data_IF_253944577588
#
_entry.id   IF_253944577588
#
_cell.length_a   1.000
_cell.length_b   1.000
_cell.length_c   1.000
_cell.angle_alpha   90.00
_cell.angle_beta   90.00
_cell.angle_gamma   90.00
#
_symmetry.space_group_name_H-M   'P 1'
#
loop_
_entity.id
_entity.type
_entity.pdbx_description
1 polymer ?
#
# COMPACT_ATOMS: atom_id res chain seq x y z
N UNK A 1 -12.26 0.41 28.78
CA UNK A 1 -11.93 1.44 27.59
C UNK A 1 -10.01 1.19 27.27
N UNK A 2 -10.15 2.07 25.85
CA UNK A 2 -9.05 1.77 25.54
C UNK A 2 -7.56 2.95 26.25
N UNK A 3 -6.54 2.45 26.81
CA UNK A 3 -5.84 3.60 27.53
C UNK A 3 -4.62 4.30 26.78
N UNK A 4 -4.78 3.94 25.27
CA UNK A 4 -4.21 5.34 24.70
C UNK A 4 -5.53 5.61 23.31
N UNK A 5 -6.11 7.15 23.78
CA UNK A 5 -6.85 7.22 22.59
C UNK A 5 -6.25 8.55 21.44
N UNK A 6 -5.14 8.12 21.59
CA UNK A 6 -4.23 9.56 20.18
C UNK A 6 -4.57 9.15 18.79
N UNK A 7 -4.72 7.97 18.80
CA UNK A 7 -4.97 7.01 17.01
C UNK A 7 -6.34 7.13 17.37
N UNK A 8 -7.34 6.97 17.83
CA UNK A 8 -8.88 6.93 17.64
C UNK A 8 -8.93 8.40 17.33
N UNK A 9 -8.32 9.24 18.18
CA UNK A 9 -8.82 10.80 17.80
C UNK A 9 -8.25 11.46 16.26
N UNK A 10 -7.11 10.77 16.24
CA UNK A 10 -5.98 10.83 14.72
C UNK A 10 -6.94 10.54 13.70
N UNK A 11 -7.32 9.12 13.79
CA UNK A 11 -8.09 8.73 12.84
C UNK A 11 -9.62 8.74 12.59
N UNK A 12 -10.20 9.34 13.63
CA UNK A 12 -11.53 9.85 13.68
C UNK A 12 -12.41 8.29 13.84
N UNK A 13 -11.91 7.23 14.17
CA UNK A 13 -12.44 5.72 14.59
C UNK A 13 -13.18 5.67 15.80
N UNK A 14 -13.61 4.35 15.95
CA UNK A 14 -14.74 3.69 17.53
C UNK A 14 -13.46 3.11 18.06
N UNK A 15 -12.60 2.25 17.03
CA UNK A 15 -11.29 1.07 17.44
C UNK A 15 -10.31 1.60 17.16
N UNK A 16 -9.07 1.54 17.63
CA UNK A 16 -7.55 1.79 17.41
C UNK A 16 -7.48 0.31 16.28
N UNK A 17 -8.44 -0.09 15.38
CA UNK A 17 -8.24 -1.35 14.85
C UNK A 17 -8.23 -0.79 12.86
N UNK A 18 -7.18 -1.03 12.87
CA UNK A 18 -6.95 -0.85 11.16
C UNK A 18 -6.78 -2.21 10.11
N UNK A 19 -7.67 -2.37 9.35
CA UNK A 19 -7.85 -3.57 8.68
C UNK A 19 -6.60 -3.29 7.44
N UNK A 20 -5.96 -4.29 7.00
CA UNK A 20 -4.73 -3.99 6.54
C UNK A 20 -5.25 -4.10 5.23
N UNK A 21 -4.41 -3.19 4.14
CA UNK A 21 -5.18 -3.34 2.80
C UNK A 21 -4.18 -4.58 2.39
N UNK A 22 -5.05 -5.38 1.66
CA UNK A 22 -3.79 -6.66 1.00
C UNK A 22 -4.63 -6.62 -0.38
N UNK A 23 -3.69 -6.01 -1.54
CA UNK A 23 -3.78 -6.02 -2.69
C UNK A 23 -4.05 -7.83 -3.49
N UNK A 24 -5.21 -7.84 -4.18
CA UNK A 24 -5.51 -9.24 -5.26
C UNK A 24 -6.31 -9.95 -3.91
N UNK A 25 -6.91 -9.98 -3.12
CA UNK A 25 -7.40 -10.57 -1.94
C UNK A 25 -8.71 -9.93 -1.57
N UNK A 26 -8.54 -8.84 -1.47
CA UNK A 26 -9.71 -7.69 -1.08
C UNK A 26 -10.90 -6.71 -1.79
N UNK A 27 -11.76 -6.49 -1.69
CA UNK A 27 -13.07 -5.68 -2.42
C UNK A 27 -12.85 -4.55 -1.75
N UNK A 28 -14.18 -3.85 -2.25
CA UNK A 28 -14.76 -2.19 -1.31
C UNK A 28 -15.64 -3.30 0.18
N UNK A 29 -16.23 -3.98 -0.49
CA UNK A 29 -17.18 -4.63 0.64
C UNK A 29 -16.18 -5.14 1.91
N UNK A 30 -15.01 -5.56 2.09
CA UNK A 30 -14.48 -5.66 3.08
C UNK A 30 -13.60 -4.34 3.94
N UNK A 31 -13.91 -3.16 2.98
CA UNK A 31 -13.67 -1.79 3.10
C UNK A 31 -14.27 -1.50 4.03
N UNK A 32 -15.97 -1.55 3.68
CA UNK A 32 -16.68 -1.40 4.04
C UNK A 32 -17.53 -1.79 5.19
N UNK A 33 -17.30 -3.32 5.56
CA UNK A 33 -17.76 -3.70 6.54
C UNK A 33 -16.90 -3.55 7.86
N UNK A 34 -15.17 -3.09 7.77
CA UNK A 34 -14.55 -2.55 8.81
C UNK A 34 -14.74 -1.31 8.98
N UNK A 35 -14.93 -0.28 8.68
CA UNK A 35 -15.90 1.06 8.40
C UNK A 35 -16.96 0.94 9.14
N UNK A 36 -17.71 0.10 8.86
CA UNK A 36 -18.79 0.17 9.36
C UNK A 36 -19.26 -0.71 10.87
N UNK A 37 -18.01 -1.24 11.22
CA UNK A 37 -17.65 -1.94 12.59
C UNK A 37 -16.93 -1.08 13.40
N UNK A 38 -16.70 0.33 12.67
CA UNK A 38 -15.75 1.09 13.30
C UNK A 38 -14.56 0.89 13.92
N UNK A 39 -13.67 -0.13 12.75
CA UNK A 39 -12.48 0.35 12.45
C UNK A 39 -11.98 1.21 11.38
N UNK A 40 -10.83 1.11 10.86
CA UNK A 40 -10.22 2.09 9.62
C UNK A 40 -10.09 1.60 8.89
N UNK A 41 -11.13 1.22 7.18
CA UNK A 41 -10.97 0.52 6.99
C UNK A 41 -10.33 1.34 5.65
N UNK A 42 -9.59 0.28 4.71
CA UNK A 42 -8.21 0.29 4.09
C UNK A 42 -8.49 -0.32 2.82
N UNK A 43 -8.05 0.73 1.36
CA UNK A 43 -8.38 0.12 0.19
C UNK A 43 -7.07 0.07 -0.46
N UNK A 44 -6.51 -1.11 -0.89
CA UNK A 44 -5.47 -1.30 -1.60
C UNK A 44 -5.06 -0.65 -2.86
N UNK A 45 -4.73 0.47 -3.43
CA UNK A 45 -4.38 1.22 -4.48
C UNK A 45 -3.33 1.01 -5.78
N UNK A 46 -2.64 -0.11 -5.10
CA UNK A 46 -1.23 -0.42 -5.83
C UNK A 46 -1.80 -1.52 -7.12
N UNK A 47 -2.62 -1.93 -7.36
CA UNK A 47 -3.45 -2.94 -8.53
C UNK A 47 -4.23 -2.04 -9.14
N UNK A 48 -4.84 -0.88 -9.21
CA UNK A 48 -6.12 0.05 -9.41
C UNK A 48 -5.02 0.58 -10.41
N UNK A 49 -5.92 1.39 -11.41
CA UNK A 49 -5.80 2.33 -12.63
C UNK A 49 -6.56 3.77 -11.71
N UNK A 50 -6.47 4.90 -12.35
CA UNK A 50 -6.93 6.13 -11.37
C UNK A 50 -8.38 6.17 -11.73
N UNK A 51 -8.74 5.53 -12.52
CA UNK A 51 -10.42 5.86 -13.01
C UNK A 51 -11.06 3.98 -11.96
N UNK A 52 -10.30 3.42 -11.77
CA UNK A 52 -10.56 2.20 -11.24
C UNK A 52 -10.61 2.44 -9.35
N UNK A 53 -9.71 3.60 -8.95
CA UNK A 53 -9.30 3.86 -7.53
C UNK A 53 -10.57 4.89 -7.33
N UNK A 54 -11.47 5.75 -7.91
CA UNK A 54 -12.51 6.74 -7.84
C UNK A 54 -13.45 5.87 -7.87
N UNK A 55 -14.08 5.28 -9.14
CA UNK A 55 -15.28 3.53 -9.22
C UNK A 55 -14.90 3.04 -7.76
N UNK A 56 -13.97 2.66 -6.82
CA UNK A 56 -13.94 2.05 -5.98
C UNK A 56 -14.41 2.84 -4.57
N UNK A 57 -13.82 4.19 -4.25
CA UNK A 57 -13.87 5.11 -3.50
C UNK A 57 -15.09 5.42 -3.47
N UNK A 58 -15.66 5.77 -4.45
CA UNK A 58 -17.07 6.25 -4.69
C UNK A 58 -18.29 4.62 -4.22
N UNK A 59 -17.84 3.65 -4.46
CA UNK A 59 -18.34 2.67 -4.07
C UNK A 59 -18.73 2.76 -2.65
N UNK A 60 -17.85 2.67 -2.00
CA UNK A 60 -17.31 3.10 -0.25
C UNK A 60 -18.25 3.91 -0.14
N UNK A 61 -18.08 5.32 -0.68
CA UNK A 61 -18.93 6.23 0.12
C UNK A 61 -20.23 6.52 -0.35
N UNK A 62 -20.57 5.52 -1.16
CA UNK A 62 -22.14 5.14 -1.19
C UNK A 62 -22.72 4.62 0.33
N UNK A 63 -21.88 4.02 0.88
CA UNK A 63 -22.65 3.05 2.12
C UNK A 63 -21.48 3.35 3.60
N UNK A 64 -20.19 4.05 3.44
CA UNK A 64 -19.86 4.70 4.75
C UNK A 64 -19.89 6.35 4.37
N UNK A 65 -19.70 7.06 5.37
CA UNK A 65 -19.12 8.25 5.56
C UNK A 65 -18.20 8.30 6.84
N UNK A 66 -17.53 7.27 7.65
CA UNK A 66 -16.34 7.06 7.87
C UNK A 66 -15.02 6.78 7.38
N UNK A 67 -14.38 7.95 8.10
CA UNK A 67 -12.58 7.77 7.55
C UNK A 67 -12.12 6.54 6.74
N UNK A 68 -11.60 6.61 5.98
CA UNK A 68 -11.06 6.04 5.00
C UNK A 68 -9.40 6.07 4.94
N UNK A 69 -8.75 4.72 4.38
CA UNK A 69 -7.20 4.77 4.23
C UNK A 69 -7.17 4.21 2.97
N UNK A 70 -6.23 4.92 1.47
CA UNK A 70 -6.23 4.59 0.54
C UNK A 70 -4.42 4.11 0.70
N UNK A 71 -3.77 2.72 0.42
CA UNK A 71 -2.62 2.47 0.26
C UNK A 71 -2.22 2.02 -1.12
N UNK A 72 -0.89 2.60 -1.19
CA UNK A 72 0.08 2.21 -2.52
C UNK A 72 1.40 2.33 -2.12
N UNK A 73 2.15 1.59 -2.86
CA UNK A 73 3.10 0.83 -3.18
C UNK A 73 3.96 2.17 -3.21
N UNK A 74 5.42 2.47 -2.59
CA UNK A 74 6.26 3.66 -3.21
C UNK A 74 7.47 2.76 -3.53
N UNK A 75 7.82 1.51 -4.00
CA UNK A 75 8.84 0.35 -4.69
C UNK A 75 9.67 1.54 -5.68
N UNK A 76 11.07 1.17 -5.75
CA UNK A 76 11.85 1.98 -6.95
C UNK A 76 11.38 1.04 -8.11
N UNK A 77 10.98 1.79 -9.12
CA UNK A 77 11.12 1.04 -10.27
C UNK A 77 11.96 0.26 -11.02
N UNK A 78 11.83 -0.96 -10.84
CA UNK A 78 13.28 -1.91 -11.84
C UNK A 78 13.17 -1.83 -12.66
N UNK A 79 14.19 -1.06 -13.96
CA UNK A 79 14.30 -1.10 -15.79
C UNK A 79 14.46 -2.98 -15.59
N UNK A 80 13.58 -3.35 -16.91
CA UNK A 80 13.45 -4.80 -17.93
C UNK A 80 15.33 -5.11 -18.09
N UNK A 81 15.18 -5.97 -17.46
CA UNK A 81 16.79 -6.73 -17.81
C UNK A 81 16.42 -7.81 -18.65
N UNK A 82 16.58 -7.89 -19.80
CA UNK A 82 16.57 -9.11 -20.26
C UNK A 82 17.24 -10.43 -20.46
N UNK A 83 18.42 -10.24 -20.03
CA UNK A 83 19.52 -11.42 -19.73
C UNK A 83 18.87 -12.05 -18.23
N UNK A 84 18.45 -11.03 -17.20
CA UNK A 84 17.96 -11.51 -16.24
C UNK A 84 16.89 -12.33 -16.05
N UNK A 85 15.74 -11.56 -17.08
CA UNK A 85 14.63 -12.31 -17.55
C UNK A 85 14.67 -13.18 -18.30
N UNK A 86 15.71 -13.71 -18.98
CA UNK A 86 15.98 -14.99 -19.99
C UNK A 86 16.30 -16.23 -19.32
N UNK A 87 17.73 -15.39 -18.06
CA UNK A 87 17.68 -16.79 -17.60
C UNK A 87 17.18 -17.41 -15.85
N UNK A 88 16.00 -16.59 -15.62
CA UNK A 88 14.81 -16.57 -14.81
C UNK A 88 13.58 -17.73 -15.30
N UNK A 89 13.31 -17.41 -16.65
CA UNK A 89 12.57 -18.38 -17.33
C UNK A 89 13.57 -19.67 -17.83
N UNK A 90 14.73 -19.76 -18.00
CA UNK A 90 15.37 -21.07 -18.17
C UNK A 90 15.28 -21.67 -16.93
N UNK A 91 15.50 -20.92 -15.79
CA UNK A 91 15.09 -21.69 -14.36
C UNK A 91 13.77 -22.24 -14.12
N UNK A 92 13.14 -21.81 -14.15
CA UNK A 92 11.42 -22.03 -14.28
C UNK A 92 10.84 -23.20 -15.42
N UNK A 93 12.07 -23.36 -16.53
CA UNK A 93 11.40 -24.55 -17.77
C UNK A 93 11.06 -25.80 -17.51
N UNK A 94 11.79 -26.10 -16.06
CA UNK A 94 11.07 -27.47 -15.95
C UNK A 94 9.33 -27.67 -15.20
N UNK A 95 9.10 -26.74 -14.88
CA UNK A 95 7.95 -26.76 -13.98
C UNK A 95 7.05 -26.50 -15.14
N UNK A 96 7.05 -25.58 -16.31
CA UNK A 96 6.57 -25.49 -17.33
C UNK A 96 6.15 -26.44 -18.10
N UNK A 97 7.77 -27.13 -18.33
CA UNK A 97 7.44 -28.58 -19.13
C UNK A 97 6.38 -29.56 -18.45
N UNK A 98 6.34 -30.01 -16.71
CA UNK A 98 5.88 -30.68 -16.02
C UNK A 98 4.14 -30.60 -15.91
N UNK A 99 3.58 -29.23 -16.20
CA UNK A 99 2.54 -28.89 -16.16
C UNK A 99 1.51 -28.46 -17.76
N UNK A 100 2.76 -29.13 -18.77
CA UNK A 100 2.68 -29.02 -20.20
C UNK A 100 2.07 -27.57 -21.01
N UNK A 101 2.83 -26.42 -19.86
CA UNK A 101 2.96 -25.35 -20.40
C UNK A 101 3.97 -24.82 -21.29
N UNK A 102 3.58 -23.83 -22.61
CA UNK A 102 4.75 -23.25 -23.24
C UNK A 102 5.27 -22.34 -22.34
N UNK A 103 7.16 -22.90 -22.34
CA UNK A 103 7.90 -21.54 -22.09
C UNK A 103 8.28 -20.15 -22.42
N UNK A 104 7.54 -20.52 -23.98
CA UNK A 104 7.67 -19.00 -24.54
C UNK A 104 6.64 -18.38 -24.62
N UNK A 105 5.62 -18.44 -23.17
CA UNK A 105 4.29 -17.71 -22.98
C UNK A 105 4.75 -16.48 -22.89
N UNK A 106 4.00 -15.39 -23.57
CA UNK A 106 4.08 -14.47 -22.60
C UNK A 106 3.79 -14.14 -21.35
N UNK A 107 4.64 -13.34 -20.90
CA UNK A 107 4.73 -13.28 -19.25
C UNK A 107 3.95 -11.81 -18.77
N UNK A 108 2.69 -11.80 -18.22
CA UNK A 108 2.19 -10.28 -18.12
C UNK A 108 3.05 -9.59 -17.17
N UNK A 109 3.33 -8.27 -17.69
CA UNK A 109 4.32 -7.53 -16.54
C UNK A 109 3.50 -7.04 -15.50
N UNK A 110 4.02 -6.48 -14.03
CA UNK A 110 3.30 -7.19 -13.02
C UNK A 110 2.66 -5.75 -12.92
N UNK A 111 1.26 -5.81 -12.39
CA UNK A 111 0.68 -4.85 -12.68
C UNK A 111 0.28 -4.13 -11.18
N UNK A 112 1.63 -4.10 -10.60
CA UNK A 112 2.02 -3.08 -9.11
C UNK A 112 2.41 -1.58 -9.64
N UNK A 113 1.87 -0.86 -10.07
CA UNK A 113 2.55 0.28 -10.05
C UNK A 113 2.88 1.26 -8.73
N UNK A 114 4.14 2.19 -8.61
CA UNK A 114 4.38 3.18 -7.66
C UNK A 114 3.68 4.09 -7.76
N UNK A 115 3.65 4.84 -6.45
CA UNK A 115 2.31 5.64 -6.51
C UNK A 115 3.02 7.07 -7.18
N UNK A 116 2.20 7.52 -8.19
CA UNK A 116 3.23 8.55 -9.38
C UNK A 116 1.92 10.11 -9.13
N UNK A 117 2.23 11.00 -10.24
CA UNK A 117 1.51 12.21 -10.26
C UNK A 117 0.03 12.00 -11.00
N UNK A 118 -0.26 10.97 -11.48
CA UNK A 118 -1.97 10.45 -11.57
C UNK A 118 -2.57 10.17 -10.44
N UNK A 119 -1.60 9.57 -9.67
CA UNK A 119 -2.47 9.13 -8.72
C UNK A 119 -2.50 10.29 -7.27
N UNK A 120 -1.84 11.07 -7.25
CA UNK A 120 -1.72 11.91 -6.62
C UNK A 120 -2.79 12.93 -7.20
N UNK A 121 -3.02 13.10 -8.26
CA UNK A 121 -4.42 14.19 -8.77
C UNK A 121 -5.67 13.29 -7.98
N UNK A 122 -5.68 11.87 -8.19
CA UNK A 122 -6.76 11.24 -7.49
C UNK A 122 -7.15 11.47 -6.32
N UNK A 123 -5.91 11.34 -5.50
CA UNK A 123 -5.52 11.88 -4.02
C UNK A 123 -6.13 13.44 -3.49
N UNK A 124 -5.84 14.07 -4.72
CA UNK A 124 -6.17 15.54 -4.35
C UNK A 124 -7.79 15.91 -4.27
N UNK A 125 -8.70 15.48 -5.67
CA UNK A 125 -9.80 15.14 -5.78
C UNK A 125 -10.60 14.51 -4.54
N UNK A 126 -10.03 13.42 -4.55
CA UNK A 126 -11.25 12.10 -3.01
C UNK A 126 -11.01 12.96 -1.89
N UNK A 127 -9.86 13.42 -0.98
CA UNK A 127 -9.24 13.81 -0.28
C UNK A 127 -9.75 12.54 1.15
N UNK A 128 -9.06 11.44 0.54
CA UNK A 128 -9.59 10.55 1.71
C UNK A 128 -8.51 11.16 3.31
N UNK A 129 -9.36 10.72 3.83
CA UNK A 129 -8.42 10.85 5.50
C UNK A 129 -7.29 10.25 5.53
N UNK A 130 -7.22 9.63 5.41
CA UNK A 130 -5.45 8.61 5.35
C UNK A 130 -4.94 8.73 4.12
N UNK A 131 -3.64 8.61 3.76
CA UNK A 131 -3.26 7.71 2.51
C UNK A 131 -1.90 7.14 3.73
N UNK A 132 -1.68 5.94 2.90
CA UNK A 132 -0.60 4.65 3.39
C UNK A 132 0.19 4.30 2.41
N UNK A 133 1.36 4.34 2.71
CA UNK A 133 2.90 4.02 2.17
C UNK A 133 3.35 2.77 2.26
N UNK A 134 3.75 2.20 1.50
CA UNK A 134 4.54 0.56 1.33
C UNK A 134 5.68 0.53 0.40
N UNK A 135 7.15 -0.18 1.26
CA UNK A 135 8.20 0.21 0.40
C UNK A 135 9.15 1.84 0.57
N UNK A 136 8.27 2.68 1.57
CA UNK A 136 9.49 3.72 1.82
C UNK A 136 8.08 5.13 1.66
N UNK A 137 8.49 5.78 0.87
CA UNK A 137 7.60 7.22 0.46
C UNK A 137 7.80 7.88 -0.93
N UNK A 138 7.15 7.78 -1.35
CA UNK A 138 7.27 8.67 -2.83
C UNK A 138 7.86 10.19 -2.45
N UNK A 139 8.40 10.48 -4.15
CA UNK A 139 9.16 11.86 -3.62
C UNK A 139 8.52 12.91 -2.84
N UNK A 140 9.35 13.84 -1.95
CA UNK A 140 9.07 14.53 -1.45
C UNK A 140 7.74 15.76 -2.02
N UNK A 141 7.98 15.66 -3.09
CA UNK A 141 6.84 16.74 -3.77
C UNK A 141 5.61 16.11 -3.73
N UNK A 142 5.15 15.07 -3.95
CA UNK A 142 3.88 14.30 -3.78
C UNK A 142 3.49 13.85 -2.36
N UNK A 143 4.75 13.54 -1.54
CA UNK A 143 4.26 13.80 -0.03
C UNK A 143 3.41 15.29 0.37
N UNK A 144 4.35 16.43 -0.43
CA UNK A 144 3.80 17.77 0.19
C UNK A 144 2.06 17.83 -0.16
N UNK A 145 2.42 17.35 -1.54
CA UNK A 145 0.87 17.64 -2.37
C UNK A 145 -0.11 16.47 -1.48
N UNK A 146 0.21 15.67 -1.11
CA UNK A 146 -0.88 14.80 -0.32
C UNK A 146 -1.42 14.98 1.25
N UNK A 147 -0.41 15.57 1.89
CA UNK A 147 -0.33 16.55 3.29
C UNK A 147 -1.69 18.24 2.91
N UNK A 148 -1.36 18.75 1.67
CA UNK A 148 -1.82 19.77 1.29
C UNK A 148 -3.54 19.46 0.88
N UNK A 149 -3.33 18.18 0.56
CA UNK A 149 -4.87 17.82 0.11
C UNK A 149 -5.70 17.35 1.32
N UNK A 150 -5.28 17.45 2.94
CA UNK A 150 -5.66 16.79 4.00
C UNK A 150 -5.33 16.09 4.41
N UNK A 151 -4.31 15.14 3.70
CA UNK A 151 -4.75 13.77 4.19
C UNK A 151 -3.66 13.76 5.13
N UNK A 152 -3.49 12.41 5.85
CA UNK A 152 -2.68 11.83 6.84
C UNK A 152 -1.91 11.37 6.49
N UNK A 153 -0.58 11.18 6.19
CA UNK A 153 0.46 10.28 5.63
C UNK A 153 0.74 9.06 7.14
N UNK A 154 0.80 7.73 6.51
CA UNK A 154 0.71 6.67 7.35
C UNK A 154 2.45 5.77 6.22
N UNK A 155 2.73 5.31 6.88
CA UNK A 155 3.97 4.63 6.12
C UNK A 155 4.69 3.34 7.24
N UNK A 156 4.59 2.47 6.54
CA UNK A 156 5.06 0.84 6.89
C UNK A 156 6.97 1.44 7.45
N UNK A 157 7.07 0.88 8.70
CA UNK A 157 8.80 0.73 8.87
C UNK A 157 8.71 -0.62 9.69
N UNK A 158 9.90 -1.79 9.09
CA UNK A 158 10.78 -3.23 9.60
C UNK A 158 11.87 -3.06 10.33
N UNK A 159 12.56 -1.17 10.50
CA UNK A 159 13.52 -1.51 11.52
C UNK A 159 13.53 0.30 11.85
N UNK A 160 13.83 0.63 13.08
CA UNK A 160 14.01 1.85 14.00
C UNK A 160 14.62 2.89 12.84
N UNK A 161 15.66 2.39 12.18
CA UNK A 161 16.28 3.76 11.20
C UNK A 161 15.39 3.99 9.98
N UNK A 162 14.16 2.87 9.70
CA UNK A 162 12.83 2.93 8.64
C UNK A 162 12.12 4.15 9.34
N UNK A 163 11.62 4.15 10.63
CA UNK A 163 10.37 4.36 11.36
C UNK A 163 11.38 5.89 11.93
N UNK A 164 12.38 6.45 12.15
CA UNK A 164 13.46 7.67 11.45
C UNK A 164 13.27 8.45 10.73
N UNK A 165 13.59 7.55 9.30
CA UNK A 165 13.69 8.25 8.03
C UNK A 165 12.41 8.99 7.78
N UNK A 166 11.16 7.92 8.34
CA UNK A 166 9.82 8.15 7.60
C UNK A 166 9.07 9.37 8.82
N UNK A 167 9.22 9.25 9.31
CA UNK A 167 9.02 10.58 10.75
C UNK A 167 10.04 11.90 10.18
N UNK A 168 11.12 12.31 9.57
CA UNK A 168 12.20 13.25 8.77
C UNK A 168 11.35 13.33 7.78
N UNK A 169 10.57 12.64 6.75
CA UNK A 169 10.25 12.86 5.69
C UNK A 169 8.84 13.04 5.60
N UNK A 170 8.05 12.85 6.65
CA UNK A 170 6.98 14.04 6.46
C UNK A 170 5.78 12.79 6.87
N UNK A 171 5.68 11.39 7.40
CA UNK A 171 5.10 10.56 7.59
C UNK A 171 4.46 10.98 8.74
N UNK A 172 3.21 11.28 9.28
CA UNK A 172 2.45 11.54 10.47
C UNK A 172 2.51 10.25 11.12
N UNK A 173 2.50 9.12 10.80
CA UNK A 173 1.87 7.70 11.71
C UNK A 173 3.21 6.68 11.12
N UNK A 174 3.54 6.13 11.38
CA UNK A 174 3.98 4.87 11.83
C UNK A 174 3.74 3.29 11.86
N UNK A 175 3.75 2.15 10.76
CA UNK A 175 3.46 1.18 11.00
C UNK A 175 4.27 0.33 11.41
N UNK A 176 4.79 -0.23 12.80
CA UNK A 176 5.67 -0.77 12.74
C UNK A 176 5.09 -2.70 12.56
N UNK A 177 5.63 -2.91 11.32
CA UNK A 177 5.47 -3.96 10.75
C UNK A 177 6.84 -5.41 11.34
N UNK A 178 5.90 -6.36 12.34
CA UNK A 178 7.25 -7.02 12.59
C UNK A 178 7.36 -8.16 11.50
N UNK A 179 8.34 -9.19 12.43
CA UNK A 179 8.78 -10.16 11.15
C UNK A 179 7.48 -11.24 10.85
N UNK A 180 6.24 -11.28 11.85
CA UNK A 180 4.93 -12.33 11.36
C UNK A 180 4.35 -12.16 10.67
N UNK A 181 4.70 -10.66 10.36
CA UNK A 181 3.25 -10.02 9.36
C UNK A 181 3.27 -10.78 7.73
N UNK A 182 2.25 -11.18 7.26
CA UNK A 182 2.03 -11.48 6.23
C UNK A 182 2.33 -10.97 4.85
N UNK A 183 2.32 -11.24 3.82
CA UNK A 183 2.72 -10.35 2.54
C UNK A 183 3.65 -9.66 2.24
N UNK A 184 3.85 -8.78 1.95
CA UNK A 184 4.94 -7.93 1.59
C UNK A 184 5.98 -7.86 2.80
N UNK A 185 7.52 -7.93 3.01
CA UNK A 185 8.11 -7.42 4.39
C UNK A 185 8.14 -5.52 3.29
N UNK A 186 7.97 -4.13 4.32
CA UNK A 186 7.92 -3.11 3.73
C UNK A 186 9.44 -2.47 3.94
N UNK A 187 10.37 -3.25 4.06
CA UNK A 187 11.65 -2.71 3.50
C UNK A 187 12.14 -2.23 2.76
N UNK A 188 12.81 -1.14 2.63
CA UNK A 188 13.35 -0.32 1.90
C UNK A 188 14.97 0.68 2.20
N UNK A 189 15.34 0.81 3.61
CA UNK A 189 16.92 0.79 3.65
C UNK A 189 17.67 -0.19 3.97
N UNK A 190 17.02 -1.37 4.27
CA UNK A 190 17.70 -2.70 4.42
C UNK A 190 17.31 -3.71 3.30
N UNK A 191 17.94 -4.76 3.07
CA UNK A 191 17.69 -6.06 1.91
C UNK A 191 18.06 -6.87 3.07
N UNK A 192 18.38 -7.04 4.48
CA UNK A 192 18.66 -7.99 5.49
C UNK A 192 17.67 -8.59 5.95
N UNK A 193 16.67 -9.34 6.27
CA UNK A 193 15.39 -9.80 6.55
C UNK A 193 15.52 -10.16 8.29
N UNK A 194 17.00 -10.32 8.80
CA UNK A 194 17.22 -10.45 10.08
C UNK A 194 17.85 -9.58 10.89
N UNK A 195 17.70 -8.21 10.12
CA UNK A 195 17.34 -7.20 11.34
C UNK A 195 16.15 -6.57 11.67
N UNK A 196 14.99 -7.24 11.46
CA UNK A 196 13.89 -7.33 12.20
C UNK A 196 13.54 -7.75 13.55
#
# INVERSE_FOLDING_TARGET
MWPDRRIIELFKTEFPIVQAPMAGIMDAELVIAAAQGGALGSLPCAMLTPEKAREQVNIIRQRVSAPLNLNFFCHKAVDADPRREAGWKQRLAPYYKELGLDPAAPVNAANRSPFDPAMCEVIEELKPEMVSFHFGLPDSALVRRVKAAGCIVIAAATIVKEAIWLEENGADVIIAQGAEAGGHRGMFLTENIGEQ
#
